data_IF_104037262926
#
_entry.id   IF_104037262926
#
_cell.length_a   1.000
_cell.length_b   1.000
_cell.length_c   1.000
_cell.angle_alpha   90.00
_cell.angle_beta   90.00
_cell.angle_gamma   90.00
#
_symmetry.space_group_name_H-M   'P 1'
#
loop_
_entity.id
_entity.type
_entity.pdbx_description
1 polymer ?
#
# COMPACT_ATOMS: atom_id res chain seq x y z
N UNK A 1 11.27 25.07 -2.79
CA UNK A 1 11.65 24.32 -1.72
C UNK A 1 12.35 22.82 -1.69
N UNK A 2 12.54 22.08 -0.91
CA UNK A 2 13.41 20.77 -0.83
C UNK A 2 12.90 20.12 -0.89
N UNK A 3 13.58 18.46 -2.05
CA UNK A 3 12.29 17.47 -2.01
C UNK A 3 13.90 16.37 -2.45
N UNK A 4 13.71 15.25 -2.25
CA UNK A 4 14.41 14.27 -2.08
C UNK A 4 14.46 13.40 -3.63
N UNK A 5 15.69 13.70 -4.34
CA UNK A 5 15.98 13.27 -6.01
C UNK A 5 16.63 12.23 -6.12
N UNK A 6 16.58 11.66 -7.36
CA UNK A 6 17.75 10.89 -7.67
C UNK A 6 17.97 11.32 -9.67
N UNK A 7 19.23 11.05 -9.70
CA UNK A 7 19.38 11.67 -11.71
C UNK A 7 19.98 10.75 -11.87
N UNK A 8 20.31 9.47 -11.17
CA UNK A 8 20.58 7.96 -11.80
C UNK A 8 20.03 7.13 -11.26
N UNK A 9 19.43 5.84 -11.47
CA UNK A 9 19.40 5.01 -11.20
C UNK A 9 19.93 4.08 -10.62
N UNK A 10 20.15 3.91 -9.34
CA UNK A 10 21.17 2.66 -8.36
C UNK A 10 20.54 2.22 -7.10
N UNK A 11 21.78 2.38 -5.67
CA UNK A 11 21.51 1.99 -4.70
C UNK A 11 20.84 3.13 -3.67
N UNK A 12 20.72 3.37 -2.57
CA UNK A 12 19.93 3.84 -1.64
C UNK A 12 20.92 5.44 -2.03
N UNK A 13 22.17 5.21 -2.18
CA UNK A 13 22.70 6.55 -2.21
C UNK A 13 23.30 7.52 -3.29
N UNK A 14 22.09 7.12 -4.16
CA UNK A 14 21.62 8.12 -5.29
C UNK A 14 20.67 9.17 -5.13
N UNK A 15 19.72 8.99 -3.45
CA UNK A 15 18.83 9.93 -3.13
C UNK A 15 19.78 11.24 -2.17
N UNK A 16 19.35 12.45 -2.88
CA UNK A 16 19.93 13.32 -2.46
C UNK A 16 18.77 14.28 -2.21
N UNK A 17 19.06 15.16 -1.14
CA UNK A 17 18.09 16.87 -0.88
C UNK A 17 19.18 17.62 -1.80
N UNK A 18 17.99 18.57 -2.72
CA UNK A 18 17.83 19.15 -3.51
C UNK A 18 17.31 20.56 -3.36
N UNK A 19 16.88 21.77 -3.62
CA UNK A 19 16.35 23.02 -3.97
C UNK A 19 15.80 22.60 -5.11
N UNK A 20 14.36 22.72 -5.31
CA UNK A 20 13.59 22.60 -6.40
C UNK A 20 12.15 23.72 -6.52
N UNK A 21 11.92 24.04 -7.81
CA UNK A 21 11.67 24.56 -7.87
C UNK A 21 9.71 24.24 -6.97
N UNK A 22 8.73 25.49 -6.09
CA UNK A 22 7.50 24.86 -5.84
C UNK A 22 6.55 24.43 -7.01
N UNK A 23 5.94 23.61 -7.08
CA UNK A 23 5.07 23.23 -8.28
C UNK A 23 3.66 24.31 -8.53
N UNK A 24 3.48 24.44 -9.39
CA UNK A 24 2.51 25.17 -9.67
C UNK A 24 1.10 24.31 -9.94
N UNK A 25 0.15 24.36 -9.23
CA UNK A 25 -1.33 23.91 -9.39
C UNK A 25 -1.92 24.20 -10.81
N UNK A 26 -2.55 22.36 -11.04
CA UNK A 26 -3.58 23.18 -12.16
C UNK A 26 -4.91 23.45 -12.02
N UNK A 27 -6.01 23.97 -12.66
CA UNK A 27 -7.32 23.81 -11.87
C UNK A 27 -7.96 23.14 -11.39
N UNK A 28 -7.76 21.60 -11.47
CA UNK A 28 -8.01 20.52 -10.57
C UNK A 28 -7.49 20.13 -9.22
N UNK A 29 -6.22 20.32 -9.48
CA UNK A 29 -5.44 20.37 -8.16
C UNK A 29 -5.22 21.38 -7.16
N UNK A 30 -4.56 20.29 -6.03
CA UNK A 30 -4.66 21.53 -4.31
C UNK A 30 -2.43 21.57 -4.29
N UNK A 31 -2.41 22.33 -3.67
CA UNK A 31 -0.76 22.33 -2.97
C UNK A 31 -1.21 22.18 -1.85
N UNK A 32 -0.12 20.91 -1.72
CA UNK A 32 -0.47 20.02 0.08
C UNK A 32 1.39 20.61 0.45
N UNK A 33 1.35 21.37 1.83
CA UNK A 33 2.74 21.37 2.30
C UNK A 33 2.43 19.58 3.36
N UNK A 34 3.59 19.04 2.83
CA UNK A 34 3.61 17.37 2.99
C UNK A 34 4.18 17.83 4.22
N UNK A 35 3.48 16.40 5.58
CA UNK A 35 4.10 16.74 6.96
C UNK A 35 5.13 14.86 6.56
N UNK A 36 4.69 14.05 6.19
CA UNK A 36 4.93 12.77 6.07
C UNK A 36 4.71 12.54 4.44
N UNK A 37 5.47 10.97 4.62
CA UNK A 37 5.31 10.53 3.21
C UNK A 37 5.64 8.96 3.80
N UNK A 38 5.28 8.35 3.15
CA UNK A 38 5.89 6.55 3.29
C UNK A 38 6.12 5.97 2.39
N UNK A 39 7.58 4.98 2.46
CA UNK A 39 8.22 4.58 1.94
C UNK A 39 7.67 3.00 0.93
N UNK A 40 7.16 3.05 -0.11
CA UNK A 40 7.17 1.70 -0.59
C UNK A 40 7.80 0.67 -1.56
N UNK A 41 8.06 -0.41 -1.22
CA UNK A 41 8.36 -1.04 -2.16
C UNK A 41 8.67 -0.91 -4.06
N UNK A 42 7.57 -0.49 -3.97
CA UNK A 42 7.44 0.67 -5.31
C UNK A 42 8.64 1.62 -5.78
N UNK A 43 8.94 2.57 -4.54
CA UNK A 43 9.78 3.23 -5.11
C UNK A 43 11.23 2.88 -5.12
N UNK A 44 11.39 1.84 -3.94
CA UNK A 44 12.62 0.94 -4.13
C UNK A 44 12.61 0.43 -5.99
N UNK A 45 11.74 -0.39 -6.61
CA UNK A 45 12.12 -0.34 -8.08
C UNK A 45 12.08 0.66 -9.00
N UNK A 46 11.37 1.74 -8.86
CA UNK A 46 11.26 2.92 -9.43
C UNK A 46 12.86 3.54 -9.26
N UNK A 47 13.58 3.65 -8.33
CA UNK A 47 14.82 4.05 -7.95
C UNK A 47 16.06 3.61 -8.33
N UNK A 48 15.58 1.44 -8.62
CA UNK A 48 16.95 0.70 -8.92
C UNK A 48 16.49 0.74 -11.04
N UNK A 49 15.28 1.07 -11.25
CA UNK A 49 14.70 0.50 -12.82
C UNK A 49 14.75 1.94 -13.71
N UNK A 50 15.62 2.09 -14.50
CA UNK A 50 15.31 3.23 -15.55
C UNK A 50 14.16 3.13 -16.29
N UNK A 51 14.17 2.23 -16.93
CA UNK A 51 12.34 1.88 -17.68
C UNK A 51 11.47 2.04 -16.50
N UNK A 52 11.62 1.00 -15.58
CA UNK A 52 10.04 1.98 -14.45
C UNK A 52 10.18 3.07 -14.26
N UNK A 53 11.30 3.76 -13.86
CA UNK A 53 11.18 5.21 -13.77
C UNK A 53 11.02 6.36 -14.64
N UNK A 54 10.89 6.10 -16.26
CA UNK A 54 10.53 6.69 -16.64
C UNK A 54 9.08 6.41 -16.70
N UNK A 55 8.74 5.27 -16.41
CA UNK A 55 6.86 4.81 -17.45
C UNK A 55 6.28 5.35 -15.80
N UNK A 56 6.86 4.94 -14.81
CA UNK A 56 5.81 5.30 -13.72
C UNK A 56 6.03 6.37 -13.13
N UNK A 57 7.39 6.81 -13.03
CA UNK A 57 7.59 8.19 -12.18
C UNK A 57 7.41 9.60 -13.57
N UNK A 58 6.61 9.22 -14.18
CA UNK A 58 6.32 10.25 -14.89
C UNK A 58 7.90 11.45 -15.97
N UNK A 59 8.50 10.73 -15.69
CA UNK A 59 10.03 11.63 -15.11
C UNK A 59 10.38 12.80 -14.61
N UNK A 60 9.50 12.45 -13.19
CA UNK A 60 9.62 13.26 -11.87
C UNK A 60 11.23 12.63 -11.69
N UNK A 61 11.67 13.38 -11.35
CA UNK A 61 13.07 12.73 -10.31
C UNK A 61 12.75 12.56 -8.59
N UNK A 62 11.77 13.36 -8.46
CA UNK A 62 11.83 13.04 -6.56
C UNK A 62 10.77 11.87 -6.66
N UNK A 63 11.32 11.41 -5.43
CA UNK A 63 11.22 10.02 -4.89
C UNK A 63 9.72 9.88 -4.58
N UNK A 64 9.08 9.03 -4.01
CA UNK A 64 7.71 9.39 -3.06
C UNK A 64 6.30 8.71 -3.65
N UNK A 65 5.64 8.02 -3.25
CA UNK A 65 4.53 7.99 -4.06
C UNK A 65 3.38 8.38 -2.85
N UNK A 66 3.30 7.91 -1.41
CA UNK A 66 2.42 8.33 -0.60
C UNK A 66 2.48 9.86 0.13
N UNK A 67 1.42 10.33 0.70
CA UNK A 67 1.51 11.58 1.21
C UNK A 67 0.65 12.02 2.63
N UNK A 68 0.85 12.61 3.10
CA UNK A 68 0.16 13.59 4.56
C UNK A 68 0.47 14.65 4.20
N UNK A 69 -0.33 15.36 4.51
CA UNK A 69 -0.44 17.22 4.51
C UNK A 69 -1.33 17.99 5.28
N UNK A 70 -0.86 19.16 4.95
CA UNK A 70 -2.31 20.07 5.01
C UNK A 70 -1.99 21.29 3.28
N UNK A 71 -3.44 21.36 2.68
CA UNK A 71 -3.41 22.23 1.87
C UNK A 71 -2.81 23.32 1.93
N UNK A 72 -2.46 24.04 0.81
CA UNK A 72 -1.92 25.56 1.19
C UNK A 72 -2.82 26.29 0.00
N UNK A 73 -3.39 26.45 -0.91
CA UNK A 73 -4.08 26.54 -2.02
C UNK A 73 -4.66 25.34 -2.71
N UNK A 74 -5.88 25.74 -3.76
CA UNK A 74 -6.72 24.87 -4.51
C UNK A 74 -6.63 25.61 -5.67
N UNK A 75 -7.14 24.50 -6.77
CA UNK A 75 -7.14 24.90 -8.11
C UNK A 75 -8.69 25.70 -8.66
N UNK A 76 -9.11 26.18 -9.36
CA UNK A 76 -10.10 26.92 -9.78
C UNK A 76 -11.45 25.56 -10.16
N UNK A 77 -11.38 24.96 -10.00
CA UNK A 77 -12.31 23.69 -10.09
C UNK A 77 -12.46 22.80 -8.80
N UNK A 78 -11.81 23.01 -7.69
CA UNK A 78 -12.10 22.23 -6.78
C UNK A 78 -12.69 22.62 -6.19
N UNK A 79 -13.46 21.50 -6.24
CA UNK A 79 -14.87 21.68 -4.92
C UNK A 79 -14.94 21.38 -3.28
N UNK A 80 -14.49 20.09 -3.25
CA UNK A 80 -14.33 19.47 -2.30
C UNK A 80 -13.52 19.46 -1.04
N UNK A 81 -12.61 20.26 -1.34
CA UNK A 81 -11.55 20.50 -0.11
C UNK A 81 -11.13 22.14 -0.32
N UNK A 82 -10.69 22.74 0.59
CA UNK A 82 -10.46 24.11 1.01
C UNK A 82 -8.91 24.36 2.00
N UNK A 83 -8.58 25.57 1.58
CA UNK A 83 -7.14 25.55 2.23
C UNK A 83 -7.42 25.66 3.58
N UNK A 84 -6.45 24.72 4.58
CA UNK A 84 -6.19 24.30 5.95
C UNK A 84 -6.63 22.68 5.80
N UNK A 85 -7.16 22.17 5.07
CA UNK A 85 -7.48 21.02 5.44
C UNK A 85 -6.66 19.99 5.67
N UNK A 86 -6.66 19.01 6.54
CA UNK A 86 -5.15 18.37 6.70
C UNK A 86 -6.02 17.24 5.56
N UNK A 87 -5.02 16.20 4.59
CA UNK A 87 -4.74 15.86 3.67
C UNK A 87 -4.12 14.15 3.85
N UNK A 88 -4.92 13.26 3.21
CA UNK A 88 -3.48 11.91 3.14
C UNK A 88 -3.93 11.63 1.41
N UNK A 89 -3.00 11.06 1.09
CA UNK A 89 -3.33 10.53 -0.20
C UNK A 89 -1.98 9.69 -1.38
N UNK A 90 -2.90 9.30 -2.54
CA UNK A 90 -1.34 8.92 -3.34
C UNK A 90 -1.13 9.59 -4.92
N UNK A 91 0.03 9.32 -5.07
CA UNK A 91 -0.02 9.58 -6.64
C UNK A 91 1.65 8.71 -6.66
N UNK A 92 1.83 8.62 -7.84
CA UNK A 92 2.93 7.96 -8.65
C UNK A 92 4.32 8.72 -8.98
N UNK A 93 5.09 8.96 -7.84
CA UNK A 93 6.24 9.74 -7.50
C UNK A 93 6.00 11.28 -7.39
N UNK A 94 7.18 11.61 -6.71
CA UNK A 94 7.23 13.03 -6.59
C UNK A 94 6.61 13.15 -5.32
N UNK A 95 6.62 12.60 -3.80
CA UNK A 95 5.69 13.13 -2.69
C UNK A 95 6.87 13.44 -1.87
N UNK A 96 7.80 12.99 -2.07
CA UNK A 96 8.91 13.15 -1.10
C UNK A 96 9.71 14.32 -0.94
N UNK A 97 8.76 15.94 -1.09
CA UNK A 97 9.15 16.86 -0.98
C UNK A 97 8.42 17.80 -0.18
N UNK A 98 8.43 19.08 0.43
CA UNK A 98 8.06 20.06 1.06
C UNK A 98 6.64 20.39 0.60
N UNK A 99 6.47 20.80 -0.75
CA UNK A 99 5.33 20.73 -1.06
C UNK A 99 4.87 19.73 -2.18
N UNK A 100 3.86 19.36 -2.32
CA UNK A 100 3.06 18.73 -3.99
C UNK A 100 1.92 18.95 -4.81
N UNK A 101 1.72 18.99 -5.51
CA UNK A 101 0.85 19.81 -6.39
C UNK A 101 0.18 18.11 -7.08
N UNK A 102 -1.06 17.82 -6.26
CA UNK A 102 -1.74 16.52 -6.76
C UNK A 102 -3.58 16.85 -7.14
N UNK A 103 -4.37 16.30 -7.62
CA UNK A 103 -5.79 16.09 -7.58
C UNK A 103 -6.45 15.70 -6.81
N UNK A 104 -7.75 16.80 -6.57
CA UNK A 104 -8.39 16.19 -5.46
C UNK A 104 -9.10 15.18 -5.31
N UNK A 105 -9.32 14.15 -6.61
CA UNK A 105 -9.32 12.83 -7.11
C UNK A 105 -8.73 12.05 -6.41
N UNK A 106 -7.29 12.05 -5.92
CA UNK A 106 -6.32 11.63 -5.24
C UNK A 106 -6.00 11.45 -4.18
N UNK A 107 -6.74 12.33 -3.48
CA UNK A 107 -6.97 12.59 -1.84
C UNK A 107 -7.84 12.34 -1.38
N UNK A 108 -7.96 12.47 0.27
CA UNK A 108 -8.95 12.78 0.87
C UNK A 108 -8.36 13.72 2.33
N UNK A 109 -10.01 14.08 2.54
CA UNK A 109 -9.34 14.53 4.54
C UNK A 109 -8.83 13.48 5.24
N UNK A 110 -7.93 13.65 6.17
CA UNK A 110 -7.53 13.28 7.07
C UNK A 110 -8.19 13.02 8.14
N UNK A 111 -8.32 11.61 8.73
CA UNK A 111 -8.81 10.94 9.45
C UNK A 111 -8.25 11.75 11.21
N UNK A 112 -9.07 12.70 11.57
CA UNK A 112 -8.70 13.87 13.19
C UNK A 112 -8.12 12.32 14.11
N UNK A 113 -8.32 11.70 14.37
CA UNK A 113 -7.65 10.40 15.20
C UNK A 113 -6.62 9.59 14.54
N UNK A 114 -5.99 10.30 13.36
CA UNK A 114 -4.39 10.31 12.92
C UNK A 114 -3.67 11.41 13.33
N UNK A 115 -2.53 10.52 13.30
CA UNK A 115 -1.44 11.06 12.99
C UNK A 115 -0.95 11.87 12.24
N UNK A 116 0.47 12.48 10.94
CA UNK A 116 0.23 12.58 9.72
C UNK A 116 0.87 11.24 9.57
N UNK A 117 2.27 10.77 9.95
CA UNK A 117 3.11 9.76 10.32
C UNK A 117 1.79 8.44 9.59
N UNK A 118 1.12 8.52 10.79
CA UNK A 118 -0.17 7.38 10.37
C UNK A 118 -0.97 7.42 9.05
N UNK A 119 -1.07 8.47 8.76
CA UNK A 119 -1.93 9.19 7.48
C UNK A 119 -1.14 8.98 6.47
N UNK A 120 0.05 8.87 6.06
CA UNK A 120 0.89 8.64 5.09
C UNK A 120 1.13 7.42 4.79
N UNK A 121 1.01 6.27 5.72
CA UNK A 121 1.18 4.84 5.96
C UNK A 121 0.06 4.34 5.33
N UNK A 122 -0.74 4.95 4.79
CA UNK A 122 -2.81 4.41 4.82
C UNK A 122 -2.54 4.13 3.05
N UNK A 123 -1.99 5.32 2.04
CA UNK A 123 -2.40 5.04 0.76
C UNK A 123 -2.41 4.03 0.01
N UNK A 124 -1.42 4.11 -0.62
CA UNK A 124 -0.95 2.87 -1.62
C UNK A 124 -1.27 1.39 -0.73
N UNK A 125 -1.14 1.44 0.62
CA UNK A 125 -0.59 0.09 1.24
C UNK A 125 -2.52 -0.43 1.65
N UNK A 126 -3.41 0.32 2.08
CA UNK A 126 -4.51 -0.02 1.79
C UNK A 126 -5.40 0.42 1.32
N UNK A 127 -5.36 0.40 -0.25
CA UNK A 127 -5.54 0.84 -1.25
C UNK A 127 -5.58 -0.55 -1.52
N UNK A 128 -4.64 -0.91 -1.70
CA UNK A 128 -4.08 -2.17 -2.39
C UNK A 128 -4.73 -3.46 -1.84
N UNK A 129 -4.55 -3.03 -0.47
CA UNK A 129 -5.69 -3.91 0.80
C UNK A 129 -6.75 -4.35 -0.13
N UNK A 130 -7.79 -2.74 0.12
CA UNK A 130 -9.21 -3.07 -0.29
C UNK A 130 -9.69 -3.73 -1.46
N UNK A 131 -8.59 -3.08 -2.43
CA UNK A 131 -9.46 -3.20 -4.26
C UNK A 131 -8.67 -4.79 -4.29
N UNK A 132 -7.76 -5.25 -3.62
CA UNK A 132 -7.27 -6.60 -3.65
C UNK A 132 -9.07 -7.48 -2.99
N UNK A 133 -9.14 -7.33 -2.19
CA UNK A 133 -9.69 -8.03 -1.60
C UNK A 133 -11.46 -7.54 -1.89
N UNK A 134 -12.37 -6.58 -2.04
CA UNK A 134 -13.37 -5.92 -2.31
C UNK A 134 -13.58 -6.02 -4.44
N UNK A 135 -12.69 -5.91 -4.98
CA UNK A 135 -12.77 -5.81 -6.33
C UNK A 135 -12.32 -6.88 -6.79
N UNK A 136 -10.99 -7.45 -6.56
CA UNK A 136 -10.68 -8.48 -6.90
C UNK A 136 -11.53 -9.61 -6.68
N UNK A 137 -11.26 -9.86 -5.33
CA UNK A 137 -11.74 -11.05 -4.31
C UNK A 137 -13.23 -11.56 -3.92
N UNK A 138 -14.32 -9.94 -4.54
CA UNK A 138 -15.66 -10.00 -3.93
C UNK A 138 -15.72 -10.55 -2.50
N UNK A 139 -14.94 -10.20 -1.50
CA UNK A 139 -14.97 -10.48 -0.21
C UNK A 139 -16.60 -10.12 0.09
N UNK A 140 -16.88 -11.40 0.99
CA UNK A 140 -18.46 -11.26 1.86
C UNK A 140 -18.53 -11.85 3.33
N UNK A 141 -19.25 -11.35 3.55
CA UNK A 141 -18.86 -11.74 5.41
C UNK A 141 -19.14 -13.75 5.36
N UNK A 142 -18.89 -13.72 6.32
CA UNK A 142 -18.48 -15.37 6.48
C UNK A 142 -17.69 -16.57 5.54
N UNK A 143 -17.01 -15.76 4.91
CA UNK A 143 -15.82 -16.39 4.03
C UNK A 143 -14.74 -16.64 4.75
N UNK A 144 -14.14 -17.73 4.55
CA UNK A 144 -12.61 -18.12 4.64
C UNK A 144 -11.49 -17.01 3.43
N UNK A 145 -10.71 -16.11 4.93
CA UNK A 145 -9.66 -15.43 4.05
C UNK A 145 -8.71 -15.65 3.95
N UNK A 146 -7.40 -15.97 3.69
CA UNK A 146 -5.61 -16.29 4.20
C UNK A 146 -4.81 -15.04 3.56
N UNK A 147 -4.45 -14.35 4.31
CA UNK A 147 -3.39 -13.06 4.01
C UNK A 147 -2.04 -13.78 4.23
N UNK A 148 -1.39 -14.26 3.08
CA UNK A 148 0.31 -14.34 3.13
C UNK A 148 1.32 -12.91 3.28
N UNK A 149 2.14 -12.64 4.19
CA UNK A 149 2.60 -11.72 4.55
C UNK A 149 1.87 -10.64 5.34
N UNK A 150 0.96 -11.06 6.51
CA UNK A 150 0.45 -10.39 7.08
C UNK A 150 0.88 -8.95 8.60
N UNK A 151 2.02 -9.27 8.48
CA UNK A 151 2.95 -8.51 9.05
C UNK A 151 3.49 -7.28 8.58
N UNK A 152 3.37 -7.45 6.90
CA UNK A 152 3.92 -6.63 6.13
C UNK A 152 3.12 -5.11 5.45
N UNK A 153 3.54 -4.35 4.92
CA UNK A 153 3.02 -3.20 5.21
C UNK A 153 1.21 -2.96 4.36
N UNK A 154 1.11 -4.17 3.55
CA UNK A 154 -0.14 -4.16 2.74
C UNK A 154 -0.60 -5.37 3.72
N UNK A 155 -0.29 -6.23 4.35
CA UNK A 155 -0.80 -7.17 5.13
C UNK A 155 -1.57 -6.87 6.51
N UNK A 156 -1.29 -5.67 7.16
CA UNK A 156 -1.92 -5.48 8.17
C UNK A 156 -2.77 -4.50 7.80
N UNK A 157 -3.28 -3.95 6.91
CA UNK A 157 -4.32 -3.59 6.11
C UNK A 157 -5.50 -4.78 5.94
N UNK A 158 -4.49 -5.42 4.91
CA UNK A 158 -5.89 -6.65 4.58
C UNK A 158 -6.46 -7.57 6.01
N UNK A 159 -5.56 -8.00 7.02
CA UNK A 159 -5.92 -8.13 8.14
C UNK A 159 -7.24 -7.62 8.64
N UNK A 160 -6.78 -6.15 8.89
CA UNK A 160 -8.26 -5.32 9.54
C UNK A 160 -9.52 -5.01 8.91
N UNK A 161 -9.08 -4.85 7.32
CA UNK A 161 -10.14 -4.91 5.65
C UNK A 161 -10.90 -5.98 6.03
N UNK A 162 -10.32 -7.76 5.78
CA UNK A 162 -11.35 -8.30 5.81
C UNK A 162 -11.99 -8.29 6.90
N UNK A 163 -11.47 -8.56 8.30
CA UNK A 163 -12.08 -8.39 9.55
C UNK A 163 -13.77 -7.35 9.69
N UNK A 164 -13.23 -5.89 8.81
CA UNK A 164 -14.32 -4.86 8.80
C UNK A 164 -15.28 -5.88 7.45
N UNK A 165 -15.10 -7.01 7.24
CA UNK A 165 -16.07 -7.13 6.04
C UNK A 165 -17.22 -8.61 6.78
N UNK A 166 -16.33 -9.06 8.23
CA UNK A 166 -17.01 -10.52 8.72
C UNK A 166 -16.31 -11.54 8.28
N UNK A 167 -15.44 -11.97 7.50
CA UNK A 167 -14.66 -12.85 7.45
C UNK A 167 -14.12 -13.45 8.49
N UNK A 168 -13.54 -14.92 8.50
CA UNK A 168 -12.65 -15.82 8.63
C UNK A 168 -11.22 -15.02 8.10
N UNK A 169 -10.33 -14.66 9.12
CA UNK A 169 -9.10 -14.08 8.54
C UNK A 169 -8.03 -15.34 9.36
N UNK A 170 -7.21 -15.99 8.22
CA UNK A 170 -6.10 -16.79 8.80
C UNK A 170 -4.48 -15.69 8.09
N UNK A 171 -4.14 -15.43 8.95
CA UNK A 171 -2.75 -14.58 8.89
C UNK A 171 -1.50 -15.45 9.02
N UNK A 172 -0.69 -15.26 7.74
CA UNK A 172 1.08 -15.72 7.88
C UNK A 172 1.79 -15.06 7.78
N UNK A 173 2.60 -15.47 8.82
CA UNK A 173 3.91 -14.26 8.64
C UNK A 173 4.82 -14.92 9.91
N UNK A 174 5.93 -14.27 10.12
CA UNK A 174 6.99 -15.38 10.85
C UNK A 174 6.48 -14.80 12.37
N UNK A 175 7.34 -15.87 13.32
CA UNK A 175 7.01 -16.37 15.23
C UNK A 175 6.70 -14.71 15.75
N UNK A 176 7.73 -14.10 15.36
CA UNK A 176 8.05 -12.73 16.26
C UNK A 176 6.52 -12.05 15.61
N UNK A 177 5.79 -12.01 14.67
CA UNK A 177 4.90 -10.81 14.71
C UNK A 177 3.72 -11.85 14.69
N UNK A 178 3.43 -13.00 15.05
CA UNK A 178 2.13 -13.82 15.38
C UNK A 178 1.09 -13.03 16.22
N UNK A 179 1.48 -12.40 17.17
CA UNK A 179 0.83 -11.71 18.46
C UNK A 179 0.12 -9.90 17.65
N UNK A 180 1.28 -9.15 16.80
CA UNK A 180 0.76 -8.22 16.14
C UNK A 180 -0.84 -8.82 15.42
N UNK A 181 -0.24 -10.27 14.96
CA UNK A 181 -1.68 -10.01 13.34
C UNK A 181 -2.74 -10.47 14.24
N UNK A 182 -2.88 -11.23 15.29
CA UNK A 182 -3.48 -11.58 16.23
C UNK A 182 -4.22 -10.10 16.27
N UNK A 183 -3.77 -9.07 17.32
CA UNK A 183 -4.16 -8.08 17.46
C UNK A 183 -4.78 -7.22 16.55
N UNK A 184 -4.19 -7.20 15.31
CA UNK A 184 -4.88 -6.85 13.98
C UNK A 184 -6.27 -7.44 13.90
N UNK A 185 -6.62 -8.13 14.50
CA UNK A 185 -8.35 -9.08 14.19
C UNK A 185 -7.66 -10.25 13.19
N UNK A 186 -7.24 -11.08 13.32
CA UNK A 186 -6.87 -12.26 12.75
C UNK A 186 -7.55 -13.58 13.60
N UNK A 187 -8.17 -14.26 13.19
CA UNK A 187 -8.83 -15.46 13.94
C UNK A 187 -7.91 -16.64 14.00
N UNK A 188 -6.65 -16.86 12.79
CA UNK A 188 -5.87 -17.49 12.90
C UNK A 188 -4.49 -17.00 12.56
N UNK A 189 -3.57 -17.83 12.66
CA UNK A 189 -2.23 -17.35 12.77
C UNK A 189 -1.45 -18.62 12.12
N UNK A 190 -0.51 -18.56 10.88
CA UNK A 190 0.68 -19.75 10.53
C UNK A 190 1.91 -19.07 10.69
N UNK A 191 2.42 -20.00 11.21
CA UNK A 191 4.22 -19.35 11.08
C UNK A 191 4.73 -19.99 10.09
N UNK A 192 4.92 -19.00 9.19
CA UNK A 192 5.78 -19.87 7.94
C UNK A 192 7.19 -20.22 8.14
N UNK A 193 7.91 -19.91 8.76
CA UNK A 193 9.10 -20.40 9.46
C UNK A 193 9.17 -22.01 10.25
N UNK A 194 8.23 -22.42 10.53
CA UNK A 194 7.77 -23.70 11.38
C UNK A 194 6.93 -24.62 10.66
N UNK A 195 5.94 -24.09 9.42
CA UNK A 195 4.73 -24.80 8.24
C UNK A 195 4.84 -23.98 7.23
N UNK A 196 4.80 -25.30 6.41
CA UNK A 196 4.23 -24.93 4.91
C UNK A 196 2.56 -24.43 4.93
N UNK A 197 1.89 -23.16 4.89
CA UNK A 197 0.42 -22.75 4.82
C UNK A 197 -0.26 -23.44 3.78
N UNK A 198 0.52 -23.84 2.60
CA UNK A 198 -0.05 -24.67 1.81
C UNK A 198 -0.35 -25.83 2.03
N UNK A 199 0.38 -26.53 2.99
CA UNK A 199 -0.52 -28.06 3.39
C UNK A 199 -1.34 -28.25 4.64
N UNK A 200 -1.95 -27.15 4.70
CA UNK A 200 -3.36 -27.17 5.60
C UNK A 200 -4.61 -27.89 5.15
N UNK A 201 -5.10 -28.55 5.65
CA UNK A 201 -6.22 -29.34 5.99
C UNK A 201 -7.49 -27.82 5.72
N UNK A 202 -7.37 -26.49 5.89
CA UNK A 202 -8.36 -25.52 5.86
C UNK A 202 -8.29 -25.06 4.23
N UNK A 203 -9.78 -24.75 4.06
CA UNK A 203 -10.10 -24.07 2.70
C UNK A 203 -10.44 -22.90 2.73
N UNK A 204 -9.89 -21.91 1.80
CA UNK A 204 -10.07 -20.37 2.06
C UNK A 204 -10.80 -20.27 0.48
N UNK A 205 -11.80 -18.75 0.60
CA UNK A 205 -12.74 -18.53 -0.45
C UNK A 205 -11.61 -17.27 -0.81
N UNK A 206 -10.85 -17.06 -0.60
CA UNK A 206 -10.20 -15.67 -0.77
C UNK A 206 -8.55 -16.04 -0.20
N UNK A 207 -7.43 -15.84 -0.89
CA UNK A 207 -5.97 -15.96 -0.66
C UNK A 207 -4.97 -14.62 -1.20
N UNK A 208 -5.20 -14.07 -0.21
CA UNK A 208 -4.38 -12.43 -0.84
C UNK A 208 -2.57 -12.77 -0.58
N UNK A 209 -1.85 -12.88 -1.90
CA UNK A 209 -0.17 -12.90 -1.37
C UNK A 209 0.45 -11.98 -1.50
N UNK A 210 0.23 -10.94 -0.16
CA UNK A 210 0.75 -9.66 -0.33
C UNK A 210 2.27 -9.02 -0.62
N UNK A 211 3.18 -10.32 -0.40
CA UNK A 211 4.31 -10.20 -0.65
C UNK A 211 5.29 -11.80 -1.58
N UNK A 212 4.15 -11.90 -2.54
CA UNK A 212 4.52 -12.60 -3.96
C UNK A 212 5.80 -13.53 -3.69
N UNK A 213 5.72 -14.17 -2.67
CA UNK A 213 6.57 -15.35 -2.11
C UNK A 213 5.81 -16.80 -2.39
N UNK A 214 4.53 -16.72 -2.94
CA UNK A 214 3.83 -17.79 -3.18
C UNK A 214 3.19 -17.95 -4.46
N UNK A 215 2.25 -18.97 -5.25
CA UNK A 215 2.20 -19.34 -6.58
C UNK A 215 0.51 -19.63 -6.51
N UNK A 216 -0.05 -19.33 -7.65
CA UNK A 216 -1.96 -20.14 -7.29
C UNK A 216 -1.35 -21.60 -7.37
N UNK A 217 -0.27 -22.00 -8.14
CA UNK A 217 -0.33 -23.53 -8.40
C UNK A 217 -0.19 -24.54 -7.05
N UNK A 218 0.23 -23.37 -5.92
CA UNK A 218 1.13 -23.89 -4.73
C UNK A 218 -0.49 -23.37 -3.79
N UNK A 219 -1.38 -22.85 -4.01
CA UNK A 219 -2.35 -22.21 -3.58
C UNK A 219 -3.79 -22.97 -3.75
N UNK A 220 -3.83 -23.28 -4.92
CA UNK A 220 -4.90 -23.97 -5.47
C UNK A 220 -5.76 -25.15 -4.58
N UNK A 221 -4.25 -26.21 -4.04
CA UNK A 221 -4.82 -26.91 -3.29
C UNK A 221 -5.94 -26.94 -1.62
N UNK A 222 -5.80 -25.29 -1.72
CA UNK A 222 -6.31 -24.99 -0.04
C UNK A 222 -7.25 -23.97 -0.60
N UNK A 223 -7.54 -23.06 -1.71
CA UNK A 223 -8.61 -22.99 -2.05
C UNK A 223 -9.99 -23.28 -2.47
N UNK A 224 -11.34 -23.38 -1.78
CA UNK A 224 -12.33 -23.90 -2.30
C UNK A 224 -12.55 -23.31 -3.78
N UNK A 225 -13.46 -24.49 -4.30
CA UNK A 225 -14.42 -24.31 -5.51
C UNK A 225 -14.93 -22.83 -5.66
N UNK A 226 -14.50 -21.93 -6.51
CA UNK A 226 -15.22 -20.70 -6.70
C UNK A 226 -14.26 -19.87 -6.07
N UNK A 227 -12.67 -20.15 -5.67
CA UNK A 227 -12.41 -19.56 -4.68
C UNK A 227 -11.06 -18.63 -5.69
N UNK A 228 -10.26 -17.99 -5.43
CA UNK A 228 -9.75 -16.68 -5.56
C UNK A 228 -8.36 -16.39 -4.88
N UNK A 229 -6.85 -17.08 -5.92
CA UNK A 229 -5.41 -16.45 -5.22
C UNK A 229 -5.69 -14.91 -6.40
N UNK A 230 -4.91 -13.95 -4.73
CA UNK A 230 -5.04 -12.65 -5.33
C UNK A 230 -3.15 -12.29 -5.22
N UNK A 231 -2.36 -12.23 -5.86
CA UNK A 231 -1.15 -11.14 -6.06
C UNK A 231 -0.90 -9.99 -6.36
N UNK A 232 -0.56 -9.01 -5.50
CA UNK A 232 -0.14 -7.63 -5.35
C UNK A 232 1.40 -7.29 -6.36
N UNK A 233 1.75 -8.63 -6.62
CA UNK A 233 2.97 -8.52 -7.53
C UNK A 233 2.56 -9.29 -9.11
N UNK A 234 2.97 -8.45 -9.84
CA UNK A 234 2.96 -8.68 -11.57
C UNK A 234 4.63 -10.12 -11.88
N UNK A 235 4.14 -10.98 -12.53
CA UNK A 235 4.54 -11.52 -13.02
C UNK A 235 4.25 -12.71 -14.76
N UNK A 236 4.86 -12.90 -15.45
CA UNK A 236 4.80 -13.68 -16.48
C UNK A 236 4.09 -14.89 -16.39
N UNK A 237 4.60 -15.85 -15.56
CA UNK A 237 3.89 -17.00 -15.59
C UNK A 237 2.03 -16.46 -14.68
N UNK A 238 2.03 -15.58 -14.03
CA UNK A 238 0.75 -15.10 -13.25
C UNK A 238 -0.28 -14.83 -13.94
N UNK A 239 0.27 -13.88 -14.86
CA UNK A 239 -0.49 -13.62 -16.14
C UNK A 239 -1.29 -14.89 -17.16
N UNK A 240 -0.28 -15.79 -17.21
CA UNK A 240 -0.64 -17.39 -17.98
C UNK A 240 -2.13 -17.79 -17.32
N UNK A 241 -1.84 -17.61 -15.86
CA UNK A 241 -2.57 -18.53 -14.83
C UNK A 241 -4.01 -17.28 -14.67
N UNK A 242 -3.96 -16.11 -15.16
CA UNK A 242 -5.15 -15.58 -14.55
C UNK A 242 -5.82 -15.57 -15.74
N UNK A 243 -5.04 -15.90 -17.34
CA UNK A 243 -6.11 -16.21 -18.55
C UNK A 243 -6.13 -17.55 -18.48
N UNK A 244 -5.96 -18.50 -18.49
CA UNK A 244 -5.89 -19.93 -18.16
C UNK A 244 -7.37 -20.47 -17.45
N UNK A 245 -7.05 -19.44 -16.24
CA UNK A 245 -8.20 -19.58 -15.31
C UNK A 245 -9.36 -19.02 -15.58
N UNK A 246 -9.29 -17.87 -16.01
CA UNK A 246 -10.97 -17.31 -16.92
C UNK A 246 -11.40 -17.97 -17.08
N UNK A 247 -10.95 -18.89 -18.73
CA UNK A 247 -11.13 -19.67 -19.64
C UNK A 247 -11.87 -21.15 -19.13
N UNK A 248 -10.65 -21.39 -18.45
CA UNK A 248 -11.16 -23.31 -17.78
C UNK A 248 -11.28 -23.69 -16.37
N UNK A 249 -11.11 -22.49 -15.47
CA UNK A 249 -10.94 -22.83 -13.80
C UNK A 249 -11.90 -22.64 -13.69
N UNK A 250 -12.44 -23.82 -12.21
CA UNK A 250 -13.16 -23.46 -10.86
C UNK A 250 -12.48 -22.91 -9.90
N UNK A 251 -11.15 -22.36 -10.24
CA UNK A 251 -10.62 -21.74 -8.96
C UNK A 251 -9.86 -20.58 -9.87
N UNK A 252 -9.92 -19.37 -9.55
CA UNK A 252 -9.48 -18.29 -10.26
C UNK A 252 -8.15 -17.70 -9.72
N UNK A 253 -7.07 -17.09 -10.34
CA UNK A 253 -6.20 -16.50 -10.10
C UNK A 253 -6.53 -14.83 -10.69
N UNK A 254 -5.59 -13.93 -9.76
CA UNK A 254 -5.93 -12.53 -10.28
C UNK A 254 -4.70 -11.63 -9.74
N UNK A 255 -4.55 -10.77 -10.68
CA UNK A 255 -3.17 -9.88 -10.06
C UNK A 255 -3.93 -8.66 -10.20
N UNK A 256 -3.70 -7.50 -9.52
CA UNK A 256 -4.02 -6.00 -8.90
C UNK A 256 -3.12 -4.85 -9.60
N UNK A 257 -3.58 -3.82 -9.93
CA UNK A 257 -3.28 -2.60 -10.22
C UNK A 257 -3.57 -1.39 -8.97
N UNK A 258 -3.16 -0.95 -8.10
CA UNK A 258 -3.82 0.14 -7.37
C UNK A 258 -4.26 1.09 -8.28
N UNK A 259 -5.56 1.80 -7.83
CA UNK A 259 -6.01 2.46 -8.67
C UNK A 259 -6.40 4.13 -7.28
N UNK A 260 -5.26 4.89 -7.32
CA UNK A 260 -5.65 5.92 -6.37
C UNK A 260 -7.16 6.62 -6.54
N UNK A 261 -7.80 6.77 -6.12
CA UNK A 261 -9.19 7.91 -6.01
C UNK A 261 -10.01 7.86 -4.72
N UNK A 262 -10.36 9.30 -4.45
CA UNK A 262 -10.85 9.52 -3.09
C UNK A 262 -11.93 8.74 -2.42
N UNK A 263 -12.62 8.11 -3.20
CA UNK A 263 -13.84 7.11 -2.76
C UNK A 263 -13.03 6.09 -1.83
N UNK A 264 -12.79 5.66 -2.18
CA UNK A 264 -11.65 4.44 -1.48
C UNK A 264 -11.11 4.80 -0.15
N UNK A 265 -10.21 5.81 -0.85
CA UNK A 265 -9.53 6.88 0.53
C UNK A 265 -10.68 7.08 1.77
N UNK A 266 -11.90 7.95 1.67
CA UNK A 266 -12.78 8.31 1.72
C UNK A 266 -13.16 6.51 3.26
N UNK A 267 -13.67 5.87 2.66
CA UNK A 267 -14.00 4.64 2.82
C UNK A 267 -12.80 4.28 4.06
N UNK A 268 -11.59 3.57 3.60
CA UNK A 268 -10.49 3.69 4.85
C UNK A 268 -10.50 5.00 5.49
N UNK A 269 -10.24 5.50 5.25
CA UNK A 269 -11.05 7.28 6.35
C UNK A 269 -11.84 6.58 7.11
N UNK A 270 -12.87 6.22 6.62
CA UNK A 270 -14.33 5.86 7.42
C UNK A 270 -14.20 4.57 8.49
N UNK A 271 -13.20 3.73 7.98
CA UNK A 271 -12.72 2.43 9.16
C UNK A 271 -11.66 2.42 10.12
N UNK A 272 -10.85 3.75 9.97
CA UNK A 272 -9.84 4.36 11.08
C UNK A 272 -11.00 5.18 11.72
N UNK A 273 -11.53 5.92 11.38
CA UNK A 273 -12.78 6.38 12.18
C UNK A 273 -13.37 5.89 13.15
N UNK A 274 -13.82 4.95 13.04
CA UNK A 274 -14.59 3.21 13.20
C UNK A 274 -13.73 2.45 13.98
N UNK A 275 -12.54 3.03 14.46
CA UNK A 275 -11.41 1.75 14.86
C UNK A 275 -10.99 0.59 14.22
N UNK A 276 -11.55 0.37 13.17
CA UNK A 276 -11.80 -1.39 12.17
C UNK A 276 -10.45 -0.83 12.07
N UNK A 277 -9.83 0.24 11.31
CA UNK A 277 -8.43 -0.23 11.03
C UNK A 277 -7.51 0.84 11.72
N UNK A 278 -6.16 0.99 12.09
CA UNK A 278 -5.21 1.16 12.37
C UNK A 278 -4.01 1.19 11.47
N UNK A 279 -2.71 2.43 11.23
CA UNK A 279 -2.04 2.14 11.02
C UNK A 279 -0.58 1.55 11.33
N UNK A 280 0.07 0.69 11.30
CA UNK A 280 1.06 0.03 11.94
C UNK A 280 2.59 1.07 10.96
N UNK A 281 3.38 1.64 11.76
CA UNK A 281 4.18 2.22 11.51
C UNK A 281 5.19 1.58 12.04
N UNK A 282 6.14 1.20 11.49
CA UNK A 282 7.27 0.20 12.11
C UNK A 282 8.83 1.70 12.60
N UNK A 283 8.65 2.53 11.73
CA UNK A 283 9.94 3.50 11.64
C UNK A 283 9.75 4.43 11.30
N UNK A 284 10.31 5.91 12.05
CA UNK A 284 9.84 7.26 11.01
C UNK A 284 10.96 7.61 10.92
N UNK A 285 11.50 8.14 9.80
CA UNK A 285 12.55 8.59 9.43
C UNK A 285 12.39 10.68 9.54
N UNK A 286 13.31 11.32 9.27
CA UNK A 286 13.47 12.41 9.18
C UNK A 286 14.07 12.42 7.47
N UNK A 287 13.83 13.57 6.56
CA UNK A 287 13.87 13.85 5.23
C UNK A 287 15.33 13.31 4.86
N UNK A 288 15.97 14.69 5.88
CA UNK A 288 17.51 13.58 5.39
C UNK A 288 18.51 11.94 5.81
N UNK A 289 17.59 11.42 6.15
CA UNK A 289 17.55 10.15 6.36
C UNK A 289 16.82 9.18 5.53
N UNK A 290 16.15 9.33 4.26
CA UNK A 290 15.59 9.10 3.05
C UNK A 290 16.60 7.70 2.89
N UNK A 291 17.51 7.75 2.32
CA UNK A 291 18.78 6.83 1.90
C UNK A 291 18.57 5.49 3.15
N UNK A 292 18.36 5.36 4.26
CA UNK A 292 18.28 4.93 5.59
C UNK A 292 16.94 3.81 5.23
N UNK A 293 15.86 4.94 5.33
CA UNK A 293 14.94 4.56 4.92
C UNK A 293 14.31 3.75 3.71
N UNK A 294 14.89 3.98 2.81
CA UNK A 294 14.93 3.30 1.67
C UNK A 294 15.69 1.70 1.86
N UNK A 295 16.96 1.76 2.30
CA UNK A 295 17.64 0.61 2.58
C UNK A 295 16.79 -0.20 3.61
N UNK A 296 16.04 0.36 4.43
CA UNK A 296 15.17 -0.79 5.38
C UNK A 296 14.36 -1.24 4.80
N UNK A 297 13.49 -1.00 3.89
CA UNK A 297 12.62 -1.61 3.31
C UNK A 297 13.11 -2.69 2.43
N UNK A 298 14.41 -2.27 1.34
CA UNK A 298 15.43 -3.17 0.74
C UNK A 298 15.45 -4.62 1.35
N UNK A 299 16.13 -4.27 2.51
CA UNK A 299 16.63 -5.24 3.73
C UNK A 299 15.52 -6.65 4.07
N UNK A 300 14.03 -6.21 3.54
CA UNK A 300 12.96 -6.81 3.83
C UNK A 300 12.67 -7.34 5.39
N UNK A 301 11.61 -8.05 5.34
CA UNK A 301 10.85 -8.32 6.66
C UNK A 301 10.38 -6.58 7.84
N UNK A 302 10.11 -6.26 7.11
CA UNK A 302 9.60 -4.88 7.61
C UNK A 302 8.09 -4.94 8.03
N UNK A 303 8.02 -4.51 9.61
CA UNK A 303 6.69 -4.87 10.17
C UNK A 303 5.95 -3.37 9.45
N UNK A 304 4.35 -3.62 9.22
CA UNK A 304 3.87 -2.42 8.74
C UNK A 304 4.14 -1.71 7.90
N UNK A 305 4.69 -0.28 8.04
CA UNK A 305 5.09 0.69 6.92
C UNK A 305 6.55 1.85 7.93
N UNK A 306 7.09 2.13 6.66
CA UNK A 306 8.28 3.54 7.10
C UNK A 306 7.71 4.35 6.84
N UNK A 307 8.30 5.23 7.62
CA UNK A 307 7.43 6.75 6.93
C UNK A 307 8.94 7.92 7.31
N UNK A 308 8.79 8.65 6.53
CA UNK A 308 9.71 9.47 5.91
C UNK A 308 8.61 11.16 6.80
N UNK A 309 9.20 11.30 7.77
CA UNK A 309 8.77 13.36 8.33
C UNK A 309 9.30 14.42 7.68
N UNK A 310 8.67 15.24 7.01
CA UNK A 310 9.10 16.12 6.15
C UNK A 310 8.89 18.01 7.08
N UNK A 311 9.64 18.19 7.32
CA UNK A 311 10.09 19.05 8.09
C UNK A 311 10.25 20.36 7.48
#
# INVERSE_FOLDING_TARGET
MKAVVFRKNGSPDVLEINDVETPIIKDDEVLVKVYAVSVNPVDVVIRKNRIMSFFVNRGSKITGSDLSGKIMSVGRTVVSMKNGDDVFGFRQGGTTAEYVAISEKKIAIKPINMTFEEAAAVPLAALTALQALRDKGNICSGQNVLINGASGGVGTYAVQIAKSFGTNVTGVSSTKNLELIKSLGADKVIDYTKEDFTRTNQRYDIILDAVAKSSFSKCKKILNKGGIFISTRFSPLLLIQVVSTVLFGSKKAKTMFVNSNTKDLEIIGKLVKEGKVKSVVEQSYPMNKTSEAHLHIENGHTIGKVVITIS
#
